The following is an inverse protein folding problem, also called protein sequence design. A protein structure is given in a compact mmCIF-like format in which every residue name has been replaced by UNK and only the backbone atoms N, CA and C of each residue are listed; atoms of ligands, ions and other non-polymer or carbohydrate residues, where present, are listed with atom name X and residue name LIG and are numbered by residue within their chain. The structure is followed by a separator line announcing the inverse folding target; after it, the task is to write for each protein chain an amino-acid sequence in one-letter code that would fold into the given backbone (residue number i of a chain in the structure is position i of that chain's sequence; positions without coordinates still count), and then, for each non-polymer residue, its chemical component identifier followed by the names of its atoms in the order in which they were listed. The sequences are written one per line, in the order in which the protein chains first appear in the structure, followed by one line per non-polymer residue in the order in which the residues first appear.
data_IF_909999196763
#
_entry.id   IF_909999196763
#
_cell.length_a   1.000
_cell.length_b   1.000
_cell.length_c   1.000
_cell.angle_alpha   90.00
_cell.angle_beta   90.00
_cell.angle_gamma   90.00
#
_symmetry.space_group_name_H-M   'P 1'
#
loop_
_entity.id
_entity.type
_entity.pdbx_description
1 polymer ?
#
# COMPACT_ATOMS: atom_id res chain seq x y z
N UNK A 1 15.89 -50.11 46.85
CA UNK A 1 15.55 -50.34 45.04
C UNK A 1 14.39 -49.68 44.29
N UNK A 2 14.62 -49.67 42.83
CA UNK A 2 14.03 -48.81 41.66
C UNK A 2 14.08 -47.53 41.87
N UNK A 3 15.44 -47.15 41.23
CA UNK A 3 15.43 -46.17 39.95
C UNK A 3 14.17 -45.91 39.27
N UNK A 4 13.76 -44.12 38.45
CA UNK A 4 13.78 -43.60 38.11
C UNK A 4 14.53 -42.92 37.49
N UNK A 5 14.60 -43.03 36.54
CA UNK A 5 15.61 -41.67 35.32
C UNK A 5 14.63 -40.58 34.77
N UNK A 6 15.04 -39.91 34.52
CA UNK A 6 14.36 -39.03 33.10
C UNK A 6 14.02 -37.72 33.94
N UNK A 7 14.21 -35.98 33.29
CA UNK A 7 15.09 -35.74 32.17
C UNK A 7 15.54 -34.65 32.36
N UNK A 8 17.35 -34.20 31.84
CA UNK A 8 17.59 -33.16 32.04
C UNK A 8 16.90 -32.07 30.87
N UNK A 9 16.27 -31.08 31.33
CA UNK A 9 15.75 -30.32 30.40
C UNK A 9 16.84 -29.09 30.19
N UNK A 10 18.00 -29.17 29.21
CA UNK A 10 18.73 -28.53 28.57
C UNK A 10 18.22 -26.83 28.70
N UNK A 11 18.57 -25.99 29.50
CA UNK A 11 18.02 -24.33 29.61
C UNK A 11 19.10 -24.42 28.45
N UNK A 12 18.75 -23.43 27.29
CA UNK A 12 19.26 -22.83 26.26
C UNK A 12 18.78 -21.80 27.17
N UNK A 13 20.19 -21.35 27.60
CA UNK A 13 21.06 -20.16 27.53
C UNK A 13 21.38 -19.06 26.46
N UNK A 14 20.47 -18.45 25.85
CA UNK A 14 20.50 -17.48 25.01
C UNK A 14 21.21 -15.84 25.27
N UNK A 15 22.43 -16.54 24.91
CA UNK A 15 23.33 -15.08 25.19
C UNK A 15 22.47 -13.62 24.80
N UNK A 16 22.57 -13.10 25.33
CA UNK A 16 22.30 -11.57 25.23
C UNK A 16 23.68 -11.18 24.60
N UNK A 17 23.68 -11.34 23.32
CA UNK A 17 24.13 -10.66 22.58
C UNK A 17 23.79 -9.58 22.33
N UNK A 18 23.83 -8.55 23.07
CA UNK A 18 23.41 -6.87 23.52
C UNK A 18 25.02 -6.33 22.95
N UNK A 19 24.69 -6.42 21.47
CA UNK A 19 25.61 -5.23 20.48
C UNK A 19 25.38 -4.08 20.83
N UNK A 20 26.46 -3.29 21.74
CA UNK A 20 26.81 -2.20 21.49
C UNK A 20 26.88 -1.81 20.19
N UNK A 21 26.34 -1.07 19.52
CA UNK A 21 26.90 -0.60 17.99
C UNK A 21 25.78 0.75 17.60
N UNK A 22 26.30 1.83 17.44
CA UNK A 22 25.84 2.71 16.75
C UNK A 22 25.88 2.43 15.25
N UNK A 23 25.74 1.59 14.97
CA UNK A 23 25.81 1.58 13.55
C UNK A 23 24.49 1.85 12.96
N UNK A 24 24.30 3.11 12.38
CA UNK A 24 23.62 3.54 11.36
C UNK A 24 23.63 2.16 10.19
N UNK A 25 23.00 0.84 10.45
CA UNK A 25 23.12 0.17 8.73
C UNK A 25 22.36 0.69 8.09
N UNK A 26 22.91 0.35 6.71
CA UNK A 26 22.51 1.06 5.41
C UNK A 26 21.34 0.84 5.31
N UNK A 27 20.49 1.99 5.57
CA UNK A 27 18.90 2.56 5.38
C UNK A 27 18.48 1.50 4.09
N UNK A 28 17.83 0.73 4.58
CA UNK A 28 17.02 -0.20 3.61
C UNK A 28 16.72 0.05 2.53
N UNK A 29 17.44 0.05 1.47
CA UNK A 29 16.89 0.72 0.04
C UNK A 29 16.11 -0.12 -0.30
N UNK A 30 14.58 0.65 0.23
CA UNK A 30 13.36 0.03 0.10
C UNK A 30 13.05 -0.70 -1.18
N UNK A 31 12.37 -1.86 -1.60
CA UNK A 31 12.34 -2.46 -3.13
C UNK A 31 12.10 -0.81 -3.88
N UNK A 32 13.10 -0.61 -4.64
CA UNK A 32 13.06 0.31 -5.23
C UNK A 32 12.19 1.46 -5.38
N UNK A 33 11.81 2.79 -4.40
CA UNK A 33 10.61 3.63 -4.68
C UNK A 33 10.68 3.79 -6.34
N UNK A 34 9.45 3.70 -6.92
CA UNK A 34 9.34 3.93 -8.35
C UNK A 34 9.68 5.65 -8.51
N UNK A 35 10.72 5.74 -8.51
CA UNK A 35 10.57 7.39 -9.31
C UNK A 35 11.07 7.39 -10.44
N UNK A 36 10.34 6.21 -11.69
CA UNK A 36 10.26 7.05 -12.78
C UNK A 36 8.86 6.43 -13.44
N UNK A 37 8.53 7.78 -13.95
CA UNK A 37 7.28 7.09 -14.80
C UNK A 37 7.03 5.39 -15.29
N UNK A 38 7.62 4.94 -15.75
CA UNK A 38 7.62 3.55 -16.28
C UNK A 38 7.27 2.47 -14.85
N UNK A 39 7.83 2.75 -13.98
CA UNK A 39 7.77 2.09 -12.51
C UNK A 39 6.52 2.20 -11.94
N UNK A 40 5.99 3.58 -11.72
CA UNK A 40 4.94 4.25 -11.16
C UNK A 40 3.82 3.10 -12.13
N UNK A 41 3.71 2.86 -13.80
CA UNK A 41 2.84 2.94 -14.44
C UNK A 41 3.16 1.22 -14.66
N UNK A 42 3.71 0.26 -13.98
CA UNK A 42 3.98 -1.12 -13.73
C UNK A 42 3.20 -1.30 -12.59
N UNK A 43 3.48 -0.11 -11.35
CA UNK A 43 2.51 -0.59 -10.12
C UNK A 43 1.29 -0.06 -10.26
N UNK A 44 0.57 0.75 -11.11
CA UNK A 44 -0.80 1.62 -11.66
C UNK A 44 -1.37 0.10 -12.19
N UNK A 45 -0.76 -0.40 -13.27
CA UNK A 45 -1.22 -2.14 -13.57
C UNK A 45 -1.63 -2.68 -13.06
N UNK A 46 -0.49 -3.36 -11.91
CA UNK A 46 -0.96 -4.33 -10.95
C UNK A 46 -2.31 -3.86 -9.95
N UNK A 47 -2.54 -2.81 -9.91
CA UNK A 47 -3.21 -2.08 -8.96
C UNK A 47 -4.62 -2.31 -9.90
N UNK A 48 -4.66 -2.11 -11.09
CA UNK A 48 -5.97 -1.77 -11.72
C UNK A 48 -6.57 -2.97 -11.85
N UNK A 49 -5.68 -4.22 -11.84
CA UNK A 49 -6.79 -5.28 -12.25
C UNK A 49 -7.19 -5.86 -10.83
N UNK A 50 -7.31 -5.48 -9.65
CA UNK A 50 -7.45 -5.92 -8.38
C UNK A 50 -9.50 -5.60 -8.82
N UNK A 51 -10.16 -6.74 -8.07
CA UNK A 51 -11.56 -6.63 -8.11
C UNK A 51 -11.98 -4.95 -7.34
N UNK A 52 -11.13 -4.66 -6.06
CA UNK A 52 -11.75 -3.86 -5.39
C UNK A 52 -11.28 -2.17 -6.60
N UNK A 53 -10.59 -2.52 -7.46
CA UNK A 53 -10.61 -1.20 -8.80
C UNK A 53 -11.93 -1.70 -9.94
N UNK A 54 -11.80 -3.03 -10.30
CA UNK A 54 -13.21 -2.95 -11.55
C UNK A 54 -13.99 -3.21 -11.20
N UNK A 55 -14.83 -3.65 -10.26
CA UNK A 55 -15.83 -3.72 -9.40
C UNK A 55 -16.61 -2.96 -8.20
N UNK A 56 -15.80 -2.08 -7.63
CA UNK A 56 -15.96 -1.25 -6.19
C UNK A 56 -17.10 -1.61 -5.52
N UNK A 57 -18.23 -1.43 -5.94
CA UNK A 57 -19.53 -1.52 -5.51
C UNK A 57 -20.08 -2.83 -4.88
N UNK A 58 -19.16 -3.54 -5.84
CA UNK A 58 -19.66 -5.27 -5.89
C UNK A 58 -19.18 -5.65 -4.39
N UNK A 59 -17.75 -5.61 -4.46
CA UNK A 59 -16.68 -5.84 -3.29
C UNK A 59 -17.13 -5.42 -1.67
N UNK A 60 -16.98 -6.36 -1.33
CA UNK A 60 -17.11 -5.64 0.90
C UNK A 60 -16.18 -5.21 0.77
N UNK A 61 -16.57 -3.48 1.62
CA UNK A 61 -15.16 -2.98 1.72
C UNK A 61 -14.04 -3.65 2.97
N UNK A 62 -14.06 -3.94 3.77
CA UNK A 62 -13.48 -5.24 4.82
C UNK A 62 -12.28 -6.04 3.36
N UNK A 63 -13.18 -6.59 2.58
CA UNK A 63 -12.45 -7.36 1.04
C UNK A 63 -11.08 -6.31 0.42
N UNK A 64 -11.24 -5.21 0.49
CA UNK A 64 -10.37 -4.17 -0.07
C UNK A 64 -9.33 -3.71 1.01
N UNK A 65 -9.23 -4.04 1.93
CA UNK A 65 -8.07 -3.44 3.05
C UNK A 65 -6.81 -3.35 2.25
N UNK A 66 -6.22 -4.65 1.69
CA UNK A 66 -4.91 -4.86 1.64
C UNK A 66 -4.53 -3.96 -0.02
N UNK A 67 -5.97 -3.65 -0.46
CA UNK A 67 -5.44 -2.83 -1.99
C UNK A 67 -5.56 -1.57 -1.62
N UNK A 68 -6.21 -1.06 -0.10
CA UNK A 68 -6.47 0.41 0.04
C UNK A 68 -4.71 0.52 0.75
N UNK A 69 -4.28 -0.04 1.35
CA UNK A 69 -3.42 0.05 1.84
C UNK A 69 -2.41 -0.11 0.97
N UNK A 70 -2.02 -0.83 -0.19
CA UNK A 70 -0.85 -0.57 -1.01
C UNK A 70 -1.36 0.48 -1.93
N UNK A 71 -1.98 1.15 -2.44
CA UNK A 71 -2.50 2.58 -2.62
C UNK A 71 -2.17 3.52 -1.51
N UNK A 72 -1.87 3.66 -0.35
CA UNK A 72 -1.29 4.86 0.38
C UNK A 72 0.43 4.74 -0.08
N UNK A 73 0.80 3.74 0.03
CA UNK A 73 2.13 4.25 -1.05
C UNK A 73 2.43 4.69 -1.89
N UNK A 74 1.24 4.51 -2.98
CA UNK A 74 1.20 5.13 -4.37
C UNK A 74 1.05 6.82 -4.63
N UNK A 75 0.60 7.31 -3.53
CA UNK A 75 0.18 8.37 -2.72
C UNK A 75 1.49 9.44 -3.62
N UNK A 76 2.75 9.09 -2.50
CA UNK A 76 4.05 9.91 -2.51
C UNK A 76 4.49 9.94 -3.90
N UNK A 77 4.90 8.66 -4.54
CA UNK A 77 5.31 8.71 -5.87
C UNK A 77 4.86 8.97 -6.85
N UNK A 78 3.33 9.50 -6.73
CA UNK A 78 2.72 10.10 -7.58
C UNK A 78 3.15 11.18 -7.50
N UNK A 79 3.14 12.56 -6.06
CA UNK A 79 3.22 13.61 -6.69
C UNK A 79 5.15 13.36 -7.05
N UNK A 80 5.71 12.71 -6.49
CA UNK A 80 7.10 12.92 -7.12
C UNK A 80 7.34 12.90 -8.49
N UNK A 81 6.12 12.23 -9.15
CA UNK A 81 6.22 12.63 -10.88
C UNK A 81 5.44 13.96 -11.52
N UNK A 82 4.78 14.56 -10.54
CA UNK A 82 4.26 16.24 -10.93
C UNK A 82 5.30 16.33 -11.53
N UNK A 83 6.73 16.95 -10.88
CA UNK A 83 7.41 17.90 -11.60
C UNK A 83 6.91 19.36 -11.71
N UNK A 84 7.50 20.01 -12.76
CA UNK A 84 7.04 21.58 -13.14
C UNK A 84 6.18 20.72 -14.58
N UNK A 85 6.58 19.74 -15.06
CA UNK A 85 5.66 19.19 -16.80
C UNK A 85 4.28 18.83 -16.14
N UNK A 86 4.15 18.19 -14.89
CA UNK A 86 2.40 17.43 -14.92
C UNK A 86 2.01 17.83 -13.42
N UNK A 87 1.69 19.29 -13.23
CA UNK A 87 1.22 19.83 -12.02
C UNK A 87 0.09 19.36 -11.54
N UNK A 88 -0.57 19.09 -12.44
CA UNK A 88 -2.14 17.89 -12.15
C UNK A 88 -2.24 16.83 -11.30
N UNK A 89 -0.73 16.29 -11.38
CA UNK A 89 -0.61 15.10 -10.73
C UNK A 89 -0.48 15.43 -9.03
N UNK A 90 -0.48 16.47 -8.57
CA UNK A 90 -0.53 16.95 -7.29
C UNK A 90 -1.68 17.09 -7.21
N UNK A 91 -2.62 17.20 -7.59
CA UNK A 91 -4.23 17.60 -7.69
C UNK A 91 -4.95 16.33 -7.68
N UNK A 92 -4.56 15.39 -8.43
CA UNK A 92 -4.99 14.18 -8.81
C UNK A 92 -4.04 12.85 -7.31
N UNK A 93 -3.06 12.78 -6.69
CA UNK A 93 -2.31 13.14 -5.66
C UNK A 93 -3.56 12.80 -4.21
N UNK A 94 -3.79 14.27 -3.80
CA UNK A 94 -4.58 14.87 -2.98
C UNK A 94 -6.20 14.17 -3.27
N UNK A 95 -6.77 13.93 -4.19
CA UNK A 95 -7.82 13.02 -4.35
C UNK A 95 -7.80 11.95 -4.27
N UNK A 96 -6.74 11.05 -4.51
CA UNK A 96 -6.72 10.03 -4.09
C UNK A 96 -6.20 9.86 -2.66
N UNK A 97 -5.75 10.47 -2.10
CA UNK A 97 -5.26 10.79 -0.71
C UNK A 97 -6.71 10.82 0.28
N UNK A 98 -7.57 11.71 -0.15
CA UNK A 98 -8.77 12.13 0.51
C UNK A 98 -10.00 10.97 0.09
N UNK A 99 -9.33 10.09 -0.83
CA UNK A 99 -10.48 8.89 -0.68
C UNK A 99 -10.02 7.94 -0.45
N UNK A 100 -8.67 7.58 0.04
CA UNK A 100 -8.19 6.71 1.07
C UNK A 100 -8.58 7.02 2.58
N UNK A 101 -8.34 8.69 3.17
CA UNK A 101 -8.56 8.88 4.21
C UNK A 101 -10.40 8.79 4.45
N UNK A 102 -11.35 8.92 3.14
CA UNK A 102 -12.72 8.54 3.29
C UNK A 102 -12.78 6.88 3.62
N UNK A 103 -12.44 6.38 3.16
CA UNK A 103 -12.21 4.71 3.37
C UNK A 103 -11.64 4.48 4.80
N UNK A 104 -10.33 4.97 5.30
CA UNK A 104 -10.17 4.69 6.55
C UNK A 104 -10.77 4.97 7.88
N UNK A 105 -11.50 6.69 7.44
CA UNK A 105 -11.63 7.13 8.61
C UNK A 105 -12.91 6.63 9.42
N UNK A 106 -13.98 6.23 8.81
CA UNK A 106 -14.82 5.22 9.48
C UNK A 106 -14.61 4.09 9.51
N UNK A 107 -13.27 3.13 9.40
CA UNK A 107 -12.86 2.07 9.23
C UNK A 107 -13.67 0.71 8.34
N UNK A 108 -13.91 1.60 7.16
CA UNK A 108 -14.25 0.37 6.21
C UNK A 108 -13.41 -1.12 6.30
N UNK A 109 -12.35 -1.22 6.17
CA UNK A 109 -11.83 -2.40 6.71
C UNK A 109 -12.58 -3.47 7.70
N UNK A 110 -13.82 -2.75 8.51
CA UNK A 110 -14.88 -3.68 9.45
C UNK A 110 -15.74 -3.90 8.51
N UNK A 111 -15.71 -3.10 7.73
CA UNK A 111 -17.58 -3.39 6.94
C UNK A 111 -17.57 -4.72 6.38
N UNK A 112 -18.78 -5.43 6.29
CA UNK A 112 -18.91 -6.57 5.41
C UNK A 112 -20.05 -6.43 4.82
N UNK A 113 -20.56 -5.25 4.37
CA UNK A 113 -21.82 -5.04 3.67
C UNK A 113 -21.26 -4.46 2.35
N UNK A 114 -21.87 -4.53 1.55
CA UNK A 114 -22.01 -3.44 0.12
C UNK A 114 -22.72 -2.22 0.01
N UNK A 115 -22.78 -1.23 -0.46
CA UNK A 115 -24.09 -0.22 -1.10
C UNK A 115 -23.86 0.84 0.46
N UNK A 116 -22.96 0.81 1.21
CA UNK A 116 -22.70 1.61 1.64
C UNK A 116 -22.05 3.01 1.75
N UNK A 117 -21.60 3.96 2.31
CA UNK A 117 -20.66 5.08 2.15
C UNK A 117 -19.31 4.65 1.85
N UNK A 118 -18.74 3.35 2.36
CA UNK A 118 -17.67 2.61 2.36
C UNK A 118 -17.45 1.85 0.31
N UNK A 119 -18.55 1.69 -0.08
CA UNK A 119 -18.80 1.47 -1.29
C UNK A 119 -18.19 2.55 -2.37
N UNK A 120 -18.83 3.88 -2.04
CA UNK A 120 -18.68 5.08 -2.20
C UNK A 120 -17.06 5.26 -2.35
N UNK A 121 -16.59 5.45 -1.42
CA UNK A 121 -15.04 5.45 -0.98
C UNK A 121 -14.34 4.61 -1.89
N UNK A 122 -14.45 3.65 -1.70
CA UNK A 122 -14.05 2.54 -3.13
C UNK A 122 -14.05 2.91 -4.19
N UNK A 123 -15.57 3.40 -4.70
CA UNK A 123 -15.24 4.19 -6.29
C UNK A 123 -14.63 5.31 -6.40
N UNK A 124 -14.58 6.02 -5.38
CA UNK A 124 -13.71 7.05 -5.49
C UNK A 124 -12.19 7.33 -5.64
N UNK A 125 -11.86 5.93 -4.79
CA UNK A 125 -10.81 5.47 -5.18
C UNK A 125 -10.20 4.81 -6.50
N UNK A 126 -10.98 4.01 -6.87
CA UNK A 126 -11.07 3.86 -8.49
C UNK A 126 -10.86 4.93 -9.42
N UNK A 127 -11.93 5.36 -9.05
CA UNK A 127 -11.53 6.72 -10.28
C UNK A 127 -10.39 7.63 -9.92
N UNK A 128 -10.06 7.82 -8.73
CA UNK A 128 -8.21 8.66 -8.89
C UNK A 128 -7.33 7.63 -9.10
N UNK A 129 -7.27 6.81 -8.99
CA UNK A 129 -6.59 5.53 -9.34
C UNK A 129 -6.36 5.22 -11.02
N UNK A 130 -8.14 5.74 -11.85
CA UNK A 130 -7.57 5.79 -13.35
C UNK A 130 -7.37 6.94 -13.78
N UNK A 131 -7.63 8.10 -13.04
CA UNK A 131 -7.00 9.43 -13.53
C UNK A 131 -5.87 9.62 -13.58
N UNK A 132 -4.68 9.18 -12.43
CA UNK A 132 -3.58 9.27 -12.19
C UNK A 132 -2.92 8.08 -13.24
N UNK A 133 -3.80 7.29 -13.89
CA UNK A 133 -3.15 6.16 -14.30
C UNK A 133 -3.16 6.43 -16.20
N UNK A 134 -4.28 7.26 -16.50
CA UNK A 134 -4.44 7.92 -17.35
C UNK A 134 -2.89 8.95 -17.96
N UNK A 135 -2.64 9.58 -16.71
CA UNK A 135 -1.90 10.89 -16.77
C UNK A 135 -0.43 10.31 -16.93
N UNK A 136 -0.02 9.07 -16.02
CA UNK A 136 1.52 8.32 -15.87
C UNK A 136 1.35 7.66 -17.51
N UNK A 137 0.34 7.11 -18.09
CA UNK A 137 0.85 6.08 -19.04
C UNK A 137 1.25 7.20 -19.92
N UNK A 138 0.64 8.38 -20.68
CA UNK A 138 0.46 9.48 -20.95
C UNK A 138 2.27 9.59 -21.76
N UNK A 139 2.88 10.15 -20.02
CA UNK A 139 4.11 10.76 -19.89
C UNK A 139 4.84 9.48 -20.18
N UNK A 140 4.68 8.32 -20.39
CA UNK A 140 5.39 6.62 -20.74
C UNK A 140 5.56 6.89 -22.17
N UNK A 141 4.23 7.27 -22.71
CA UNK A 141 4.53 6.95 -24.43
C UNK A 141 4.79 8.16 -24.88
N UNK A 142 5.22 9.40 -24.18
CA UNK A 142 5.61 10.54 -24.59
C UNK A 142 6.93 11.23 -24.59
N UNK A 143 7.72 10.91 -23.22
CA UNK A 143 8.55 11.10 -22.86
C UNK A 143 8.39 12.48 -22.06
#
# INVERSE_FOLDING_TARGET
MRTRKALAVIALAFALAGCGGQEAGPTPKGAGVATTPDALATKLRALTVDECFTSPTKETPKGCEKYVTELGGTVGMVREQAGTKHPELNTLSDSLDKAVAAYRGPHCESVTTTGTGCSQALTDIANAVRDIKQVIDTQVATG
#
